data_IF_726741338233
#
_entry.id   IF_726741338233
#
_cell.length_a   1.000
_cell.length_b   1.000
_cell.length_c   1.000
_cell.angle_alpha   90.00
_cell.angle_beta   90.00
_cell.angle_gamma   90.00
#
_symmetry.space_group_name_H-M   'P 1'
#
loop_
_entity.id
_entity.type
_entity.pdbx_description
1 polymer ?
#
# COMPACT_ATOMS: atom_id res chain seq x y z
N UNK A 1 7.69 10.78 21.20
CA UNK A 1 8.12 12.26 20.26
C UNK A 1 7.25 12.99 19.52
N UNK A 2 6.74 14.05 20.20
CA UNK A 2 5.63 15.16 19.30
C UNK A 2 5.64 16.61 19.45
N UNK A 3 5.82 17.13 18.57
CA UNK A 3 5.92 18.94 18.28
C UNK A 3 5.52 19.47 19.46
N UNK A 4 4.18 18.85 19.79
CA UNK A 4 3.43 19.65 20.55
C UNK A 4 4.07 19.35 22.07
N UNK A 5 4.74 18.64 22.33
CA UNK A 5 5.79 18.20 23.54
C UNK A 5 7.12 19.15 24.03
N UNK A 6 7.61 19.89 22.83
CA UNK A 6 8.59 20.52 23.10
C UNK A 6 8.08 22.00 23.46
N UNK A 7 9.14 22.68 24.11
CA UNK A 7 8.71 24.13 24.86
C UNK A 7 9.81 24.93 24.47
N UNK A 8 9.35 26.19 24.78
CA UNK A 8 10.43 27.45 24.88
C UNK A 8 11.12 27.76 23.35
N UNK A 9 12.54 27.64 23.35
CA UNK A 9 13.01 28.23 22.49
C UNK A 9 12.74 26.98 20.86
N UNK A 10 12.64 25.92 21.51
CA UNK A 10 12.90 24.90 20.38
C UNK A 10 11.34 24.34 19.55
N UNK A 11 10.26 24.88 20.64
CA UNK A 11 9.19 25.25 19.78
C UNK A 11 9.01 26.57 18.70
N UNK A 12 10.00 27.12 19.12
CA UNK A 12 9.94 28.59 18.62
C UNK A 12 10.31 28.51 17.26
N UNK A 13 11.68 27.88 17.64
CA UNK A 13 12.36 27.49 15.85
C UNK A 13 11.61 26.56 15.02
N UNK A 14 11.03 26.07 15.64
CA UNK A 14 9.99 24.78 14.55
C UNK A 14 8.89 25.73 14.14
N UNK A 15 8.14 26.21 14.60
CA UNK A 15 7.33 26.77 14.44
C UNK A 15 7.79 28.19 13.09
N UNK A 16 8.81 28.29 12.84
CA UNK A 16 9.74 29.29 12.55
C UNK A 16 10.19 28.91 11.22
N UNK A 17 10.41 27.47 10.99
CA UNK A 17 10.90 26.64 9.67
C UNK A 17 9.79 25.87 9.42
N UNK A 18 8.78 25.41 9.93
CA UNK A 18 7.99 24.91 9.21
C UNK A 18 7.28 25.59 8.05
N UNK A 19 6.91 26.87 7.90
CA UNK A 19 5.65 26.99 7.10
C UNK A 19 6.88 27.19 5.51
N UNK A 20 7.97 28.36 5.59
CA UNK A 20 8.99 28.31 4.66
C UNK A 20 9.33 26.50 4.78
N UNK A 21 9.67 25.72 5.36
CA UNK A 21 10.06 24.50 5.18
C UNK A 21 9.03 24.05 3.62
N UNK A 22 7.69 23.72 4.31
CA UNK A 22 6.69 23.64 3.32
C UNK A 22 6.34 24.24 1.92
N UNK A 23 6.53 25.91 1.91
CA UNK A 23 6.62 26.76 0.77
C UNK A 23 7.60 26.16 -0.24
N UNK A 24 8.81 25.76 0.23
CA UNK A 24 10.06 24.76 -0.16
C UNK A 24 9.93 23.52 -1.16
N UNK A 25 8.96 23.08 -0.42
CA UNK A 25 8.60 21.26 -0.78
C UNK A 25 9.69 20.40 -0.01
N UNK A 26 9.85 20.88 1.29
CA UNK A 26 10.49 20.27 2.33
C UNK A 26 9.79 19.85 3.52
N UNK A 27 10.12 19.02 4.28
CA UNK A 27 8.85 18.18 5.38
C UNK A 27 10.05 17.95 6.18
N UNK A 28 9.42 18.54 7.64
CA UNK A 28 9.88 18.06 8.96
C UNK A 28 9.76 17.18 9.80
N UNK A 29 10.26 17.07 10.32
CA UNK A 29 10.36 16.01 11.72
C UNK A 29 11.26 15.39 12.50
N UNK A 30 10.71 15.23 13.84
CA UNK A 30 11.63 14.93 15.12
C UNK A 30 12.24 13.57 15.00
N UNK A 31 13.49 13.71 15.23
CA UNK A 31 13.70 11.70 15.25
C UNK A 31 14.94 11.93 16.77
N UNK A 32 14.70 10.51 17.14
CA UNK A 32 16.20 10.31 18.54
C UNK A 32 17.23 10.27 18.02
N UNK A 33 18.44 10.92 18.34
CA UNK A 33 19.74 10.73 17.97
C UNK A 33 20.10 9.99 19.37
N UNK A 34 20.74 8.73 18.91
CA UNK A 34 21.27 8.17 19.75
C UNK A 34 23.47 7.70 19.71
N UNK A 35 24.28 8.41 20.62
CA UNK A 35 25.76 8.92 20.23
C UNK A 35 26.08 7.40 21.26
N UNK A 36 27.03 6.48 20.75
CA UNK A 36 27.45 6.09 21.91
C UNK A 36 28.90 5.90 21.82
N UNK A 37 29.69 6.11 22.80
CA UNK A 37 31.43 6.72 22.74
C UNK A 37 31.57 5.75 23.77
N UNK A 38 33.55 5.39 23.24
CA UNK A 38 33.89 4.32 24.13
C UNK A 38 35.54 4.73 24.21
N UNK A 39 36.11 4.53 25.08
CA UNK A 39 37.36 5.16 25.50
C UNK A 39 38.05 5.03 27.00
N UNK A 40 39.19 4.86 26.68
CA UNK A 40 40.08 5.13 27.90
C UNK A 40 39.31 5.98 29.02
N UNK A 41 39.46 5.57 30.31
CA UNK A 41 38.90 6.33 31.45
C UNK A 41 39.92 6.86 31.71
N UNK A 42 39.98 7.94 31.94
CA UNK A 42 40.66 9.29 32.81
C UNK A 42 40.08 9.56 34.32
N UNK A 43 41.20 8.89 35.46
CA UNK A 43 40.35 9.30 36.43
C UNK A 43 40.77 10.72 36.99
N UNK A 44 40.07 11.73 37.47
CA UNK A 44 40.86 13.16 37.90
C UNK A 44 41.71 12.57 39.36
N UNK A 45 42.86 12.19 39.12
CA UNK A 45 43.64 11.74 40.63
C UNK A 45 43.74 13.28 40.74
N UNK A 46 42.73 13.05 42.15
CA UNK A 46 42.79 14.87 43.19
C UNK A 46 44.41 14.89 43.59
N UNK A 47 45.23 15.68 42.70
CA UNK A 47 46.28 16.24 43.13
C UNK A 47 46.34 16.57 44.69
N UNK A 48 46.88 15.93 45.37
CA UNK A 48 47.27 16.85 47.02
C UNK A 48 46.86 16.36 48.09
N UNK A 49 46.46 14.96 48.03
CA UNK A 49 45.90 14.32 49.31
C UNK A 49 46.85 13.02 49.36
N UNK A 50 48.25 12.82 49.10
CA UNK A 50 49.03 11.59 48.80
C UNK A 50 49.44 12.18 50.92
N UNK A 51 48.63 11.83 51.50
CA UNK A 51 49.16 11.73 53.15
C UNK A 51 49.46 9.86 53.17
N UNK A 52 50.77 9.91 52.80
CA UNK A 52 51.09 8.37 53.43
C UNK A 52 50.68 8.68 55.11
N UNK A 53 50.01 7.77 55.70
CA UNK A 53 49.84 7.70 57.01
C UNK A 53 48.46 6.32 56.99
N UNK A 54 49.12 5.41 56.59
CA UNK A 54 49.40 4.67 58.34
C UNK A 54 49.66 4.99 59.80
N UNK A 55 48.41 5.17 59.71
CA UNK A 55 47.81 5.23 61.24
C UNK A 55 46.01 5.05 61.14
N UNK A 56 46.09 4.15 61.65
CA UNK A 56 44.78 3.02 63.05
C UNK A 56 43.65 2.58 61.60
N UNK A 57 43.92 1.91 62.10
CA UNK A 57 42.78 0.66 62.52
C UNK A 57 41.84 1.33 63.75
N UNK A 58 40.88 1.98 63.81
CA UNK A 58 39.94 2.08 64.54
C UNK A 58 38.50 1.74 64.37
N UNK A 59 37.83 0.46 64.73
CA UNK A 59 36.82 0.13 64.38
C UNK A 59 35.64 0.99 65.06
N UNK A 60 35.38 1.49 63.60
CA UNK A 60 33.84 2.49 64.23
C UNK A 60 32.70 1.42 63.15
N UNK A 61 32.17 -0.09 63.68
CA UNK A 61 31.07 -0.54 63.46
C UNK A 61 29.95 0.38 63.23
N UNK A 62 29.28 0.83 62.15
CA UNK A 62 28.07 2.08 62.48
C UNK A 62 27.78 3.04 61.49
N UNK A 63 28.53 3.25 60.58
CA UNK A 63 28.70 4.39 59.24
C UNK A 63 27.85 3.62 58.10
N UNK A 64 26.71 3.36 58.08
CA UNK A 64 25.52 3.07 56.64
C UNK A 64 25.45 3.86 55.69
N UNK A 65 26.63 4.74 55.97
CA UNK A 65 26.32 5.92 55.03
C UNK A 65 26.99 5.36 53.60
N UNK A 66 26.29 4.25 52.92
CA UNK A 66 26.58 4.58 51.22
C UNK A 66 26.33 5.79 50.86
N UNK A 67 27.92 6.24 50.85
CA UNK A 67 28.07 7.59 49.86
C UNK A 67 28.15 6.98 48.27
N UNK A 68 27.37 7.10 47.81
CA UNK A 68 27.93 6.42 46.28
C UNK A 68 28.18 7.97 45.67
N UNK A 69 29.55 7.78 45.80
CA UNK A 69 30.53 8.32 45.40
C UNK A 69 30.47 8.73 43.54
N UNK A 70 30.03 8.66 43.08
CA UNK A 70 29.93 8.54 41.10
C UNK A 70 31.21 9.48 41.05
N UNK A 71 32.12 7.96 40.97
CA UNK A 71 33.49 8.36 40.14
C UNK A 71 33.25 8.86 38.95
N UNK A 72 33.71 10.20 39.54
CA UNK A 72 33.97 11.49 37.77
C UNK A 72 35.24 11.16 37.24
N UNK A 73 35.24 10.13 36.52
CA UNK A 73 35.72 9.60 35.40
C UNK A 73 35.15 10.56 34.35
N UNK A 74 36.61 10.61 33.51
CA UNK A 74 36.27 11.39 32.20
C UNK A 74 37.17 10.55 30.79
N UNK A 75 36.53 10.64 30.05
CA UNK A 75 37.66 9.74 28.62
C UNK A 75 39.05 10.70 28.84
N UNK A 76 40.01 9.50 28.61
CA UNK A 76 41.73 10.02 28.63
C UNK A 76 41.72 10.73 26.79
N UNK A 77 40.96 9.65 26.19
CA UNK A 77 40.86 9.24 25.14
C UNK A 77 39.39 8.96 24.41
N UNK A 78 38.89 9.18 22.95
CA UNK A 78 38.18 8.54 22.73
C UNK A 78 38.39 7.73 21.37
N UNK A 79 38.37 6.50 21.49
CA UNK A 79 38.65 5.47 20.54
C UNK A 79 37.37 4.94 19.40
N UNK A 80 36.47 5.28 20.05
CA UNK A 80 34.94 5.08 19.22
C UNK A 80 33.82 6.05 19.62
N UNK A 81 33.21 6.38 18.32
CA UNK A 81 31.71 6.78 17.90
C UNK A 81 31.14 6.00 17.47
N UNK A 82 30.01 5.89 17.83
CA UNK A 82 28.63 5.30 16.97
C UNK A 82 27.83 5.77 17.44
N UNK A 83 26.95 6.58 16.50
CA UNK A 83 25.80 7.11 16.07
C UNK A 83 24.63 6.32 15.08
N UNK A 84 23.78 6.67 15.61
CA UNK A 84 22.42 5.59 14.93
C UNK A 84 21.14 7.03 15.15
N UNK A 85 20.23 7.12 14.46
CA UNK A 85 18.67 7.52 14.45
C UNK A 85 17.86 6.50 14.36
N UNK A 86 16.80 6.93 15.17
CA UNK A 86 15.99 6.59 15.83
C UNK A 86 14.56 7.11 15.84
N UNK A 87 13.89 6.17 15.65
CA UNK A 87 11.98 7.11 15.88
C UNK A 87 11.59 8.05 14.94
N UNK A 88 11.99 8.36 13.63
CA UNK A 88 11.66 9.56 12.86
C UNK A 88 9.75 9.92 13.07
N UNK A 89 9.52 10.92 13.37
CA UNK A 89 8.09 11.14 13.59
C UNK A 89 8.10 13.17 13.24
N UNK A 90 6.32 12.96 12.60
CA UNK A 90 6.27 14.32 12.37
C UNK A 90 5.30 15.14 13.41
N UNK A 91 5.74 16.16 13.54
CA UNK A 91 5.40 17.21 14.55
C UNK A 91 4.06 16.56 15.41
N UNK A 92 2.60 16.42 14.85
CA UNK A 92 1.62 15.16 15.30
C UNK A 92 1.99 14.26 16.12
N UNK A 93 3.34 13.15 16.17
CA UNK A 93 3.81 12.50 16.76
C UNK A 93 3.53 11.06 16.10
N UNK A 94 3.23 10.65 15.20
CA UNK A 94 3.18 9.94 14.39
C UNK A 94 4.08 9.34 13.54
N UNK A 95 4.48 7.88 13.59
CA UNK A 95 6.16 7.12 13.06
C UNK A 95 5.74 7.38 11.73
N UNK A 96 7.02 8.13 11.31
CA UNK A 96 7.27 7.94 9.85
C UNK A 96 8.39 6.43 9.47
N UNK A 97 9.34 6.68 10.90
CA UNK A 97 10.53 5.58 10.64
C UNK A 97 10.74 5.04 11.84
N UNK A 98 10.66 3.97 12.23
CA UNK A 98 11.37 3.37 12.92
C UNK A 98 12.98 3.34 13.13
N UNK A 99 13.84 3.47 12.03
CA UNK A 99 15.57 3.84 12.12
C UNK A 99 15.61 4.32 11.25
N UNK A 100 16.23 5.32 10.39
CA UNK A 100 16.48 6.09 9.66
C UNK A 100 18.03 5.55 9.30
N UNK A 101 18.25 4.71 8.21
CA UNK A 101 19.66 4.53 7.26
C UNK A 101 19.90 5.68 6.74
N UNK A 102 21.40 6.52 7.25
CA UNK A 102 21.56 7.53 6.71
C UNK A 102 22.94 7.00 6.23
N UNK A 103 23.14 7.57 5.26
CA UNK A 103 24.45 7.58 4.27
C UNK A 103 25.20 8.94 4.71
N UNK A 104 26.39 8.67 5.36
CA UNK A 104 27.25 9.97 5.76
C UNK A 104 27.44 10.58 4.80
N UNK A 105 27.98 10.03 3.63
CA UNK A 105 28.48 10.69 2.48
C UNK A 105 27.88 11.17 1.61
N UNK A 106 26.77 10.85 1.18
CA UNK A 106 25.41 11.01 0.23
C UNK A 106 24.48 12.16 1.05
N UNK A 107 24.13 12.30 2.40
CA UNK A 107 23.22 12.82 3.13
C UNK A 107 24.13 14.35 3.86
N UNK A 108 23.00 14.99 3.79
CA UNK A 108 23.62 16.59 4.73
C UNK A 108 24.19 16.10 5.93
N UNK A 109 24.41 15.17 6.71
CA UNK A 109 24.24 14.99 8.41
C UNK A 109 25.90 16.24 8.51
N UNK A 110 25.74 17.16 9.41
CA UNK A 110 26.75 17.45 10.06
C UNK A 110 28.28 16.54 10.53
N UNK A 111 28.86 17.04 10.12
CA UNK A 111 30.61 15.79 10.33
C UNK A 111 30.89 15.72 11.44
N UNK A 112 30.28 16.79 12.47
CA UNK A 112 30.45 16.66 13.75
C UNK A 112 29.30 16.53 14.70
N UNK A 113 27.99 15.97 13.95
CA UNK A 113 26.99 15.47 14.35
C UNK A 113 27.17 14.36 15.99
N UNK A 114 28.26 13.68 15.63
CA UNK A 114 28.39 12.62 16.73
C UNK A 114 29.14 13.51 17.87
N UNK A 115 29.91 14.77 17.67
CA UNK A 115 30.13 15.51 18.77
C UNK A 115 29.36 16.13 19.70
N UNK A 116 28.04 16.99 18.53
CA UNK A 116 26.72 17.19 19.28
C UNK A 116 26.05 16.57 20.01
N UNK A 117 25.68 15.56 19.76
CA UNK A 117 24.99 14.62 20.23
C UNK A 117 25.88 14.28 22.03
N UNK A 118 26.77 13.82 21.72
CA UNK A 118 27.30 13.38 23.04
C UNK A 118 27.68 14.81 23.64
N UNK A 119 27.51 16.21 23.27
CA UNK A 119 27.94 17.24 23.90
C UNK A 119 26.71 17.51 25.18
N UNK A 120 27.02 17.68 26.83
CA UNK A 120 26.29 17.58 28.01
C UNK A 120 25.85 16.29 28.52
N UNK A 121 24.96 16.33 29.30
CA UNK A 121 24.78 15.00 29.98
C UNK A 121 25.16 13.97 29.23
N UNK A 122 25.08 12.57 30.06
CA UNK A 122 24.87 11.10 29.43
C UNK A 122 23.63 10.72 29.47
N UNK A 123 23.01 9.62 29.10
CA UNK A 123 22.04 8.92 29.87
C UNK A 123 22.70 7.72 30.49
N UNK A 124 23.14 7.15 30.19
CA UNK A 124 24.00 6.18 30.78
C UNK A 124 25.40 6.01 30.77
N UNK A 125 26.11 5.60 31.41
CA UNK A 125 27.33 5.54 31.65
C UNK A 125 27.67 4.24 32.58
N UNK A 126 29.29 3.45 31.80
CA UNK A 126 29.50 1.85 32.36
C UNK A 126 30.95 2.04 32.38
N UNK A 127 31.28 1.56 33.42
CA UNK A 127 32.71 1.47 33.35
C UNK A 127 33.57 0.23 33.78
N UNK A 128 33.90 -0.14 33.04
CA UNK A 128 34.59 -1.67 33.68
C UNK A 128 35.91 -1.29 34.42
N UNK A 129 35.70 -2.13 35.33
CA UNK A 129 36.77 -1.46 36.49
C UNK A 129 37.88 -2.24 36.41
N UNK A 130 38.93 -1.99 37.52
CA UNK A 130 40.64 -2.33 37.74
C UNK A 130 41.14 -3.37 37.06
N UNK A 131 40.85 -3.73 36.16
CA UNK A 131 41.55 -4.25 34.61
C UNK A 131 40.82 -4.17 33.01
N UNK A 132 39.99 -3.32 33.42
CA UNK A 132 39.81 -2.23 32.20
C UNK A 132 40.02 -0.89 32.73
N UNK A 133 40.29 -0.21 31.93
CA UNK A 133 39.70 1.42 31.84
C UNK A 133 39.11 1.42 31.01
N UNK A 134 38.38 1.12 30.43
CA UNK A 134 37.02 1.56 29.46
C UNK A 134 35.73 1.64 30.26
N UNK A 135 35.98 3.11 29.78
CA UNK A 135 34.59 3.70 29.90
C UNK A 135 33.60 4.13 28.33
N UNK A 136 32.17 3.64 28.94
CA UNK A 136 31.30 3.48 28.12
C UNK A 136 29.99 5.00 27.99
N UNK A 137 29.70 5.32 27.42
CA UNK A 137 28.80 6.40 27.19
C UNK A 137 27.82 6.90 26.64
N UNK A 138 26.82 6.55 26.49
CA UNK A 138 25.06 6.51 26.18
C UNK A 138 24.65 8.44 25.98
N UNK A 139 24.69 8.66 24.78
CA UNK A 139 23.68 10.11 24.62
C UNK A 139 22.78 9.90 24.15
N UNK A 140 21.58 10.65 24.22
CA UNK A 140 20.20 10.96 23.27
C UNK A 140 19.78 11.94 23.50
N UNK A 141 19.41 12.24 22.25
CA UNK A 141 19.10 14.00 22.04
C UNK A 141 18.16 13.98 20.94
N UNK A 142 17.04 14.76 20.66
CA UNK A 142 16.48 14.64 19.84
C UNK A 142 16.76 15.85 18.78
N UNK A 143 16.19 15.36 17.71
CA UNK A 143 17.10 16.04 16.37
C UNK A 143 16.03 16.59 15.23
N UNK A 144 16.15 17.41 14.73
CA UNK A 144 15.38 18.15 14.12
C UNK A 144 15.80 17.49 12.69
N UNK A 145 14.94 16.90 11.36
CA UNK A 145 15.14 16.02 10.29
C UNK A 145 14.76 17.37 9.23
N UNK A 146 15.24 17.49 8.46
CA UNK A 146 14.77 18.00 6.90
C UNK A 146 14.72 17.31 6.15
N UNK A 147 13.90 16.76 5.12
CA UNK A 147 13.67 16.24 3.67
C UNK A 147 13.05 16.87 2.87
N UNK A 148 13.30 16.47 1.28
CA UNK A 148 12.76 17.21 0.06
C UNK A 148 11.12 16.12 -0.07
N UNK A 149 10.38 16.52 0.40
CA UNK A 149 8.64 15.84 0.12
C UNK A 149 8.73 15.13 -1.33
N UNK A 150 9.44 15.24 -1.98
CA UNK A 150 9.67 14.02 -3.09
C UNK A 150 10.12 12.56 -2.56
N UNK A 151 11.19 13.16 -1.82
CA UNK A 151 11.66 11.76 -0.90
C UNK A 151 11.00 11.22 -0.12
N UNK A 152 9.59 11.77 0.47
CA UNK A 152 9.27 11.34 1.62
C UNK A 152 8.81 9.20 1.62
N UNK A 153 8.98 8.74 0.48
CA UNK A 153 8.55 7.45 0.40
C UNK A 153 9.79 6.68 0.67
N UNK A 154 10.84 7.50 0.84
CA UNK A 154 12.38 6.67 0.63
C UNK A 154 12.47 6.57 2.13
N UNK A 155 11.69 7.09 2.92
CA UNK A 155 11.91 7.08 4.67
C UNK A 155 11.03 6.48 5.71
N UNK A 156 9.68 5.99 4.50
CA UNK A 156 8.89 5.21 5.20
C UNK A 156 9.29 3.76 5.01
N UNK A 157 9.01 2.76 6.31
CA UNK A 157 9.17 1.18 6.38
C UNK A 157 8.42 0.87 4.59
N UNK A 158 9.19 0.51 3.78
CA UNK A 158 8.79 -0.60 3.04
C UNK A 158 7.26 -1.21 2.97
N UNK A 159 7.14 -1.74 3.80
CA UNK A 159 5.76 -2.28 4.30
C UNK A 159 4.46 -1.05 4.92
N UNK A 160 5.03 -0.10 4.88
CA UNK A 160 3.79 1.00 5.31
C UNK A 160 3.59 2.17 4.24
N UNK A 161 4.67 2.25 3.50
CA UNK A 161 5.27 3.32 2.53
C UNK A 161 4.25 3.58 1.72
N UNK A 162 3.68 2.35 1.15
CA UNK A 162 2.46 2.45 0.30
C UNK A 162 0.92 2.88 0.61
N UNK A 163 0.30 2.24 1.96
CA UNK A 163 -0.49 3.13 2.62
C UNK A 163 -0.26 4.79 3.22
N UNK A 164 0.98 4.89 3.78
CA UNK A 164 1.37 6.56 4.09
C UNK A 164 0.65 7.12 2.46
N UNK A 165 1.73 6.72 1.16
CA UNK A 165 1.82 7.37 0.13
C UNK A 165 -0.01 7.65 0.19
N UNK A 166 -1.08 6.68 0.20
CA UNK A 166 -2.24 7.03 -0.21
C UNK A 166 -3.10 8.11 0.48
N UNK A 167 -2.57 8.11 1.99
CA UNK A 167 -2.99 8.89 2.56
C UNK A 167 -2.50 9.90 2.25
N UNK A 168 -1.27 10.23 2.46
CA UNK A 168 -1.04 12.02 1.91
C UNK A 168 -1.07 12.47 0.54
N UNK A 169 -1.54 11.36 -0.31
CA UNK A 169 -2.12 12.54 -1.17
C UNK A 169 -3.49 11.83 -1.19
N UNK A 170 -4.34 11.67 -0.69
CA UNK A 170 -5.72 12.37 -0.22
C UNK A 170 -6.01 13.43 1.10
N UNK A 171 -4.79 13.62 1.76
CA UNK A 171 -4.66 14.83 2.03
C UNK A 171 -4.49 16.08 1.48
N UNK A 172 -3.50 15.72 0.58
CA UNK A 172 -3.13 16.90 -0.13
C UNK A 172 -4.03 17.48 -0.52
N UNK A 173 -5.27 17.06 -0.76
CA UNK A 173 -6.19 17.54 -1.92
C UNK A 173 -7.24 18.79 -0.92
N UNK A 174 -6.87 19.01 0.56
CA UNK A 174 -7.26 19.83 1.49
C UNK A 174 -6.56 21.30 1.53
N UNK A 175 -5.27 21.43 0.83
CA UNK A 175 -3.97 22.30 1.55
C UNK A 175 -3.38 22.59 0.31
N UNK A 176 -2.56 21.87 -0.04
CA UNK A 176 -1.56 21.72 -0.68
C UNK A 176 -1.65 21.78 -2.86
N UNK A 177 -0.18 22.72 -3.71
CA UNK A 177 -0.13 23.01 -4.60
C UNK A 177 0.54 21.53 -5.51
N UNK A 178 -0.19 21.38 -6.42
CA UNK A 178 -0.44 20.40 -7.52
C UNK A 178 1.18 19.97 -7.39
N UNK A 179 2.53 20.36 -7.03
CA UNK A 179 4.10 19.81 -7.27
C UNK A 179 4.22 18.69 -6.45
N UNK A 180 3.34 18.95 -5.23
CA UNK A 180 3.87 17.64 -4.09
C UNK A 180 3.16 16.31 -4.77
N UNK A 181 2.15 16.55 -5.18
CA UNK A 181 0.93 15.57 -5.31
C UNK A 181 1.67 14.34 -6.57
N UNK A 182 2.92 14.60 -7.55
CA UNK A 182 3.15 14.28 -8.97
C UNK A 182 4.09 13.03 -8.09
N UNK A 183 5.55 13.15 -7.59
CA UNK A 183 5.60 11.93 -6.86
C UNK A 183 4.97 11.11 -6.12
N UNK A 184 3.83 11.40 -5.49
CA UNK A 184 3.44 10.55 -4.70
C UNK A 184 2.26 9.57 -5.78
N UNK A 185 2.06 10.24 -6.42
CA UNK A 185 1.38 9.54 -7.78
C UNK A 185 1.93 8.61 -8.35
N UNK A 186 3.13 9.12 -8.90
CA UNK A 186 4.24 8.22 -9.61
C UNK A 186 4.45 7.16 -8.97
N UNK A 187 4.73 7.26 -7.78
CA UNK A 187 5.20 6.28 -6.76
C UNK A 187 4.03 5.46 -6.49
N UNK A 188 2.90 5.52 -6.69
CA UNK A 188 1.89 4.53 -6.33
C UNK A 188 1.64 3.76 -7.29
N UNK A 189 0.89 4.64 -8.71
CA UNK A 189 0.82 3.77 -10.06
C UNK A 189 2.36 2.83 -10.15
N UNK A 190 3.34 3.59 -10.00
CA UNK A 190 4.33 2.43 -10.09
C UNK A 190 4.48 1.18 -8.75
N UNK A 191 4.06 1.34 -7.36
CA UNK A 191 4.08 -0.11 -6.96
C UNK A 191 2.45 -0.18 -6.60
N UNK A 192 1.51 -0.11 -7.20
CA UNK A 192 -0.03 -0.80 -7.34
C UNK A 192 -0.14 -2.14 -7.30
N UNK A 193 0.94 -2.95 -7.34
CA UNK A 193 0.76 -4.30 -7.00
C UNK A 193 0.94 -4.70 -5.57
N UNK A 194 1.21 -3.86 -4.84
CA UNK A 194 0.76 -3.81 -3.18
C UNK A 194 -0.51 -3.99 -3.02
N UNK A 195 -1.29 -3.17 -3.57
CA UNK A 195 -2.87 -2.70 -3.75
C UNK A 195 -3.44 -1.94 -5.08
N UNK A 196 -3.83 -2.10 -6.09
CA UNK A 196 -4.33 -2.21 -7.43
C UNK A 196 -5.98 -0.88 -6.80
N UNK A 197 -6.30 -1.56 -5.84
CA UNK A 197 -7.83 -0.19 -5.52
C UNK A 197 -7.48 0.40 -4.96
N UNK A 198 -6.20 0.41 -3.55
CA UNK A 198 -6.20 1.95 -3.00
C UNK A 198 -5.34 2.76 -4.02
N UNK A 199 -4.60 2.29 -4.82
CA UNK A 199 -3.81 3.25 -5.68
C UNK A 199 -4.57 3.68 -6.91
N UNK A 200 -5.29 2.89 -7.24
CA UNK A 200 -6.72 3.80 -8.20
C UNK A 200 -7.28 4.68 -7.74
N UNK A 201 -7.82 4.47 -7.14
CA UNK A 201 -9.10 5.19 -5.92
C UNK A 201 -8.65 6.29 -5.70
N UNK A 202 -7.03 6.21 -4.23
CA UNK A 202 -6.34 7.52 -4.61
C UNK A 202 -5.72 8.53 -5.27
N UNK A 203 -5.70 7.88 -6.60
CA UNK A 203 -5.39 8.97 -7.51
C UNK A 203 -6.27 9.61 -8.48
N UNK A 204 -7.25 8.63 -8.68
CA UNK A 204 -8.46 9.07 -9.22
C UNK A 204 -9.10 9.87 -8.29
N UNK A 205 -9.60 9.91 -7.65
CA UNK A 205 -10.10 10.81 -6.52
C UNK A 205 -9.38 12.16 -6.35
N UNK A 206 -7.76 11.89 -6.16
CA UNK A 206 -7.08 13.18 -6.39
C UNK A 206 -6.94 14.10 -8.43
N UNK A 207 -7.58 13.12 -8.91
CA UNK A 207 -7.49 13.64 -10.21
C UNK A 207 -9.13 14.16 -10.68
N UNK A 208 -9.87 14.16 -9.90
CA UNK A 208 -11.57 14.72 -9.97
C UNK A 208 -11.31 15.45 -9.19
N UNK A 209 -10.24 15.83 -8.09
CA UNK A 209 -10.51 17.14 -7.25
C UNK A 209 -9.73 18.06 -7.73
N UNK A 210 -8.59 17.67 -8.83
CA UNK A 210 -7.62 18.94 -9.81
C UNK A 210 -8.53 19.12 -11.10
N UNK A 211 -9.88 18.81 -11.50
CA UNK A 211 -10.14 18.39 -13.02
C UNK A 211 -9.10 18.01 -14.00
N UNK A 212 -8.75 16.97 -13.78
CA UNK A 212 -7.46 16.46 -14.57
C UNK A 212 -7.41 14.91 -14.93
N UNK A 213 -8.49 15.10 -16.02
CA UNK A 213 -9.17 13.32 -17.24
C UNK A 213 -7.51 12.71 -17.27
N UNK A 214 -6.75 13.58 -17.91
CA UNK A 214 -5.64 13.21 -18.12
C UNK A 214 -4.71 12.28 -16.95
N UNK A 215 -5.06 12.61 -15.71
CA UNK A 215 -4.18 11.69 -14.93
C UNK A 215 -5.20 10.77 -14.77
N UNK A 216 -6.88 10.81 -13.98
CA UNK A 216 -7.66 9.95 -14.73
C UNK A 216 -7.13 8.90 -15.65
N UNK A 217 -7.48 8.78 -16.44
CA UNK A 217 -6.80 7.87 -18.05
C UNK A 217 -5.55 7.52 -17.77
N UNK A 218 -4.76 8.28 -17.24
CA UNK A 218 -3.17 7.04 -17.13
C UNK A 218 -3.49 6.45 -15.63
N UNK A 219 -3.90 6.82 -14.56
CA UNK A 219 -4.42 5.66 -13.82
C UNK A 219 -4.99 4.42 -13.57
N UNK A 220 -6.43 4.40 -14.29
CA UNK A 220 -6.79 3.80 -15.10
C UNK A 220 -5.89 2.62 -15.70
N UNK A 221 -5.69 2.81 -16.89
CA UNK A 221 -5.02 2.60 -18.12
C UNK A 221 -3.49 2.02 -17.04
N UNK A 222 -3.41 2.43 -16.42
CA UNK A 222 -2.23 1.54 -15.43
C UNK A 222 -2.67 0.75 -14.86
N UNK A 223 -3.79 0.93 -14.01
CA UNK A 223 -4.30 -0.08 -12.81
C UNK A 223 -5.32 -0.68 -13.63
N UNK A 224 -5.69 -0.79 -15.03
CA UNK A 224 -6.77 -1.86 -15.69
C UNK A 224 -5.35 -2.94 -16.70
N UNK A 225 -4.00 -3.06 -16.27
CA UNK A 225 -3.57 -3.72 -17.26
C UNK A 225 -3.92 -5.23 -17.53
N UNK A 226 -3.47 -5.82 -18.46
CA UNK A 226 -3.50 -7.37 -18.72
C UNK A 226 -3.72 -8.52 -17.23
N UNK A 227 -3.21 -7.97 -16.10
CA UNK A 227 -3.02 -8.77 -14.85
C UNK A 227 -4.13 -7.98 -13.83
N UNK A 228 -5.01 -6.69 -14.39
CA UNK A 228 -5.91 -5.53 -13.07
C UNK A 228 -6.59 -6.06 -13.21
N UNK A 229 -8.15 -5.90 -12.46
CA UNK A 229 -9.43 -6.43 -11.59
C UNK A 229 -10.39 -5.95 -13.39
N UNK A 230 -9.75 -4.78 -13.85
CA UNK A 230 -10.54 -4.21 -15.10
C UNK A 230 -11.59 -3.34 -14.85
N UNK A 231 -12.69 -4.09 -15.05
CA UNK A 231 -13.86 -3.24 -14.68
C UNK A 231 -13.88 -3.38 -13.39
N UNK A 232 -13.95 -3.95 -12.26
CA UNK A 232 -13.92 -3.59 -10.77
C UNK A 232 -12.92 -2.92 -10.61
N UNK A 233 -11.92 -2.05 -11.10
CA UNK A 233 -11.22 -1.07 -10.98
C UNK A 233 -11.69 0.16 -10.00
N UNK A 234 -12.84 0.17 -10.54
CA UNK A 234 -13.78 1.74 -9.62
C UNK A 234 -14.89 1.06 -9.11
N UNK A 235 -15.24 1.75 -8.04
CA UNK A 235 -16.91 1.81 -7.11
C UNK A 235 -17.48 2.31 -7.99
N UNK A 236 -19.04 2.10 -8.15
CA UNK A 236 -19.92 2.76 -8.56
C UNK A 236 -19.85 4.08 -8.61
N UNK A 237 -19.75 4.94 -7.15
CA UNK A 237 -19.64 6.15 -6.84
C UNK A 237 -18.44 7.01 -7.58
N UNK A 238 -17.51 6.46 -7.93
CA UNK A 238 -16.18 7.06 -8.28
C UNK A 238 -15.90 7.13 -9.58
N UNK A 239 -17.41 6.12 -10.54
CA UNK A 239 -17.07 6.68 -12.29
C UNK A 239 -18.82 6.87 -12.85
N UNK A 240 -19.70 7.38 -11.76
CA UNK A 240 -20.70 8.20 -11.61
C UNK A 240 -20.04 9.49 -11.66
N UNK A 241 -19.56 9.81 -10.46
CA UNK A 241 -18.95 10.94 -10.28
C UNK A 241 -18.22 11.66 -11.68
N UNK A 242 -17.18 10.92 -11.81
CA UNK A 242 -16.19 11.37 -12.82
C UNK A 242 -17.49 11.74 -14.61
N UNK A 243 -18.26 10.65 -14.55
CA UNK A 243 -19.20 11.26 -15.59
C UNK A 243 -20.02 12.23 -15.69
N UNK A 244 -20.21 12.98 -14.20
CA UNK A 244 -21.23 13.89 -14.00
C UNK A 244 -19.78 15.54 -14.03
N UNK A 245 -18.70 15.16 -13.72
CA UNK A 245 -18.01 16.07 -13.48
C UNK A 245 -16.94 16.49 -15.58
N UNK A 246 -16.87 15.80 -15.87
CA UNK A 246 -16.52 15.55 -16.89
C UNK A 246 -17.46 15.30 -18.46
N UNK A 247 -18.41 14.48 -17.92
CA UNK A 247 -19.55 14.03 -19.28
C UNK A 247 -18.87 12.72 -19.64
N UNK A 248 -19.18 12.14 -20.75
CA UNK A 248 -19.29 11.04 -21.15
C UNK A 248 -17.76 10.98 -22.20
N UNK A 249 -17.59 11.27 -23.49
CA UNK A 249 -16.27 11.52 -24.27
C UNK A 249 -15.23 11.46 -23.59
N UNK A 250 -14.81 12.37 -22.61
CA UNK A 250 -13.37 11.90 -21.69
C UNK A 250 -13.31 11.43 -20.86
N UNK A 251 -14.52 10.44 -20.70
CA UNK A 251 -14.18 9.31 -19.77
C UNK A 251 -14.34 8.07 -20.49
N UNK A 252 -14.84 8.19 -21.34
CA UNK A 252 -15.08 6.93 -22.30
C UNK A 252 -13.66 6.27 -22.70
N UNK A 253 -12.83 6.90 -22.77
CA UNK A 253 -11.56 5.87 -23.03
C UNK A 253 -10.78 5.06 -22.44
N UNK A 254 -10.92 5.48 -21.22
CA UNK A 254 -10.58 4.82 -19.57
C UNK A 254 -11.99 3.31 -19.43
N UNK A 255 -12.81 3.01 -19.72
CA UNK A 255 -13.92 2.30 -19.82
C UNK A 255 -13.73 1.58 -20.66
N UNK A 256 -13.34 1.90 -21.67
CA UNK A 256 -12.82 0.93 -22.76
C UNK A 256 -12.39 -0.03 -22.70
N UNK A 257 -11.09 0.70 -21.71
CA UNK A 257 -9.59 -0.03 -21.19
C UNK A 257 -9.72 -1.02 -20.58
N UNK A 258 -10.66 -0.68 -19.39
CA UNK A 258 -11.58 -1.21 -18.52
C UNK A 258 -11.90 -2.95 -19.19
N UNK A 259 -12.93 -2.46 -19.69
CA UNK A 259 -13.91 -3.40 -20.41
C UNK A 259 -12.90 -4.72 -20.83
N UNK A 260 -11.88 -4.14 -22.08
CA UNK A 260 -11.08 -4.64 -22.97
C UNK A 260 -10.28 -5.63 -21.78
N UNK A 261 -9.80 -4.94 -20.51
CA UNK A 261 -8.93 -6.07 -19.89
C UNK A 261 -9.16 -6.35 -18.70
N UNK A 262 -10.40 -6.28 -18.79
CA UNK A 262 -11.55 -7.55 -17.91
C UNK A 262 -11.06 -8.47 -18.15
N UNK A 263 -11.43 -9.66 -17.46
CA UNK A 263 -10.90 -11.19 -17.27
C UNK A 263 -12.90 -11.61 -16.94
N UNK A 264 -13.34 -11.53 -15.82
CA UNK A 264 -14.63 -11.94 -15.72
C UNK A 264 -16.16 -11.21 -16.52
N UNK A 265 -16.72 -12.21 -17.48
CA UNK A 265 -17.81 -12.12 -18.20
C UNK A 265 -18.97 -11.08 -17.41
N UNK A 266 -18.78 -11.70 -16.30
CA UNK A 266 -20.24 -11.12 -15.38
C UNK A 266 -19.74 -9.50 -14.93
N UNK A 267 -18.67 -9.67 -14.56
CA UNK A 267 -18.26 -7.98 -14.21
C UNK A 267 -18.20 -7.02 -15.06
N UNK A 268 -17.81 -7.34 -16.49
CA UNK A 268 -18.18 -6.81 -17.68
C UNK A 268 -19.36 -6.10 -18.10
N UNK A 269 -20.38 -7.34 -18.09
CA UNK A 269 -22.12 -7.33 -18.16
C UNK A 269 -22.56 -6.60 -17.21
N UNK A 270 -22.32 -7.00 -15.75
CA UNK A 270 -23.09 -5.60 -14.96
C UNK A 270 -22.69 -4.18 -15.27
N UNK A 271 -21.56 -3.80 -15.53
CA UNK A 271 -21.16 -2.92 -15.76
C UNK A 271 -21.63 -1.88 -16.74
N UNK A 272 -21.72 -2.86 -17.93
CA UNK A 272 -22.58 -2.14 -18.91
C UNK A 272 -24.30 -2.11 -18.74
N UNK A 273 -24.57 -3.11 -17.80
CA UNK A 273 -25.83 -3.15 -17.50
C UNK A 273 -26.33 -1.89 -16.75
N UNK A 274 -25.69 -1.64 -15.89
CA UNK A 274 -25.19 -0.66 -14.86
C UNK A 274 -25.15 0.64 -15.75
N UNK A 275 -25.04 1.08 -16.82
CA UNK A 275 -24.79 2.11 -17.38
C UNK A 275 -26.35 2.57 -18.50
N UNK A 276 -26.69 1.12 -18.68
CA UNK A 276 -27.86 1.20 -19.25
C UNK A 276 -29.27 0.74 -18.69
N UNK A 277 -29.43 0.38 -17.90
CA UNK A 277 -30.87 -0.09 -17.19
C UNK A 277 -31.51 1.01 -16.98
N UNK A 278 -31.31 1.83 -15.90
CA UNK A 278 -31.45 2.92 -15.27
C UNK A 278 -30.59 4.58 -15.15
N UNK A 279 -30.46 5.22 -15.44
CA UNK A 279 -30.06 6.54 -15.17
C UNK A 279 -29.39 6.66 -13.26
N UNK A 280 -28.45 6.76 -13.31
CA UNK A 280 -28.23 6.69 -12.34
C UNK A 280 -28.69 7.79 -10.64
N UNK A 281 -28.64 8.15 -9.95
CA UNK A 281 -29.07 8.79 -8.87
C UNK A 281 -27.90 10.21 -9.31
N UNK A 282 -28.53 11.20 -9.46
CA UNK A 282 -27.04 12.38 -9.56
C UNK A 282 -26.73 12.96 -8.27
N UNK A 283 -25.22 12.91 -8.16
CA UNK A 283 -24.67 13.64 -7.18
C UNK A 283 -24.29 15.22 -6.98
N UNK A 284 -23.98 15.36 -8.40
CA UNK A 284 -23.40 16.86 -7.88
C UNK A 284 -24.20 17.39 -9.23
N UNK A 285 -25.24 17.18 -10.33
CA UNK A 285 -25.99 17.39 -11.12
C UNK A 285 -27.08 17.62 -11.01
N UNK A 286 -28.06 17.79 -11.67
CA UNK A 286 -29.62 17.87 -12.21
C UNK A 286 -29.68 16.58 -12.78
N UNK A 287 -31.29 16.04 -12.47
CA UNK A 287 -31.65 14.68 -13.38
C UNK A 287 -31.62 14.85 -14.62
N UNK A 288 -31.69 16.16 -15.22
CA UNK A 288 -31.46 15.91 -16.60
C UNK A 288 -30.40 16.21 -17.36
N UNK A 289 -29.49 16.03 -16.42
CA UNK A 289 -28.05 15.99 -17.13
C UNK A 289 -27.76 15.14 -17.03
N UNK A 290 -28.29 13.98 -16.17
CA UNK A 290 -27.80 12.75 -16.00
C UNK A 290 -28.71 11.43 -17.03
N UNK A 291 -29.94 12.04 -16.86
CA UNK A 291 -30.89 11.49 -18.50
C UNK A 291 -30.15 11.55 -19.52
N UNK A 292 -29.62 13.10 -19.97
CA UNK A 292 -29.33 13.58 -20.76
C UNK A 292 -27.67 12.30 -21.68
N UNK A 293 -27.22 12.12 -20.56
CA UNK A 293 -26.15 11.69 -20.57
C UNK A 293 -25.95 10.12 -20.83
N UNK A 294 -27.04 9.54 -20.07
CA UNK A 294 -27.73 8.21 -20.04
C UNK A 294 -27.94 7.75 -21.57
N UNK A 295 -28.80 8.92 -22.13
CA UNK A 295 -29.21 8.50 -23.58
C UNK A 295 -27.87 8.73 -24.87
N UNK A 296 -26.57 9.31 -24.44
CA UNK A 296 -25.60 9.41 -25.36
C UNK A 296 -25.09 8.27 -24.61
N UNK A 297 -24.94 7.65 -23.54
CA UNK A 297 -24.17 6.39 -23.14
C UNK A 297 -24.42 4.88 -24.16
N UNK A 298 -26.21 4.94 -24.02
CA UNK A 298 -26.82 3.46 -24.54
C UNK A 298 -26.42 2.86 -25.64
N UNK A 299 -26.29 3.75 -27.05
CA UNK A 299 -26.16 3.25 -28.11
C UNK A 299 -24.22 2.73 -28.03
N UNK A 300 -23.74 2.86 -27.33
CA UNK A 300 -22.68 2.37 -26.82
C UNK A 300 -22.10 1.83 -26.19
N UNK A 301 -23.02 1.87 -25.09
CA UNK A 301 -23.45 0.12 -24.15
C UNK A 301 -24.02 -0.56 -24.70
N UNK A 302 -24.92 -0.40 -25.91
CA UNK A 302 -25.57 -1.62 -26.58
C UNK A 302 -24.77 -2.04 -27.09
N UNK A 303 -23.60 -1.01 -28.17
CA UNK A 303 -22.57 -1.65 -28.93
C UNK A 303 -21.68 -2.73 -28.23
N UNK A 304 -21.18 -2.02 -27.26
CA UNK A 304 -20.45 -2.72 -26.49
C UNK A 304 -20.55 -4.28 -26.06
N UNK A 305 -21.80 -4.24 -25.02
CA UNK A 305 -22.55 -5.28 -24.82
C UNK A 305 -23.27 -6.59 -25.80
N UNK A 306 -22.86 -5.97 -26.97
CA UNK A 306 -22.69 -7.06 -28.22
C UNK A 306 -21.35 -7.54 -28.84
N UNK A 307 -20.24 -6.75 -28.43
CA UNK A 307 -18.63 -6.91 -28.61
C UNK A 307 -18.46 -7.89 -27.54
N UNK A 308 -18.80 -7.58 -26.24
CA UNK A 308 -18.26 -8.63 -25.05
C UNK A 308 -19.24 -9.92 -25.55
N UNK A 309 -20.36 -10.01 -25.80
CA UNK A 309 -21.09 -11.09 -25.95
C UNK A 309 -19.98 -11.82 -27.20
N UNK A 310 -19.78 -11.25 -27.82
CA UNK A 310 -18.72 -11.76 -29.20
C UNK A 310 -17.29 -12.30 -28.57
N UNK A 311 -17.05 -11.77 -27.67
CA UNK A 311 -15.76 -11.97 -27.53
C UNK A 311 -15.40 -12.44 -26.06
N UNK A 312 -16.91 -13.05 -25.53
CA UNK A 312 -16.44 -14.07 -24.13
C UNK A 312 -15.16 -14.62 -23.77
N UNK A 313 -14.79 -14.17 -22.09
CA UNK A 313 -13.87 -14.74 -21.65
C UNK A 313 -13.61 -16.31 -21.58
N UNK A 314 -13.01 -16.82 -20.95
CA UNK A 314 -13.65 -18.70 -20.41
C UNK A 314 -14.45 -18.02 -18.88
N UNK A 315 -15.82 -18.69 -19.30
CA UNK A 315 -16.99 -18.22 -18.03
C UNK A 315 -16.30 -19.06 -17.32
N UNK A 316 -16.88 -18.83 -16.61
CA UNK A 316 -16.65 -19.82 -15.03
C UNK A 316 -17.94 -20.30 -15.01
N UNK A 317 -18.60 -21.43 -13.64
CA UNK A 317 -20.36 -21.75 -13.46
C UNK A 317 -20.69 -20.58 -13.00
N UNK A 318 -20.39 -20.21 -11.94
CA UNK A 318 -21.08 -18.58 -11.40
C UNK A 318 -20.98 -17.63 -12.32
N UNK A 319 -20.65 -17.37 -13.63
CA UNK A 319 -20.92 -16.68 -14.69
C UNK A 319 -22.03 -16.94 -15.97
N UNK A 320 -22.66 -18.33 -15.88
CA UNK A 320 -23.65 -18.57 -16.66
C UNK A 320 -24.55 -18.02 -16.65
N UNK A 321 -25.52 -17.42 -15.36
CA UNK A 321 -26.42 -17.31 -15.39
C UNK A 321 -26.94 -15.39 -15.72
N UNK A 322 -25.85 -15.05 -15.44
CA UNK A 322 -25.48 -13.42 -16.40
C UNK A 322 -24.95 -13.26 -17.49
N UNK A 323 -24.21 -14.33 -17.86
CA UNK A 323 -23.78 -14.41 -19.40
C UNK A 323 -25.49 -14.35 -20.33
N UNK A 324 -26.43 -15.66 -19.64
CA UNK A 324 -27.59 -15.93 -20.15
C UNK A 324 -28.60 -15.21 -20.15
N UNK A 325 -28.72 -14.64 -18.87
CA UNK A 325 -29.17 -13.34 -18.84
C UNK A 325 -29.48 -12.70 -19.87
N UNK A 326 -28.32 -11.62 -19.83
CA UNK A 326 -27.97 -10.66 -20.84
C UNK A 326 -28.18 -10.93 -22.19
N UNK A 327 -27.79 -12.17 -22.80
CA UNK A 327 -28.45 -12.98 -24.35
C UNK A 327 -29.66 -12.77 -24.32
N UNK A 328 -31.22 -13.22 -22.80
CA UNK A 328 -31.76 -13.68 -23.31
C UNK A 328 -32.71 -11.58 -23.74
N UNK A 329 -32.16 -10.91 -22.81
CA UNK A 329 -32.90 -9.72 -22.68
C UNK A 329 -32.41 -8.84 -23.69
N UNK A 330 -31.22 -9.20 -24.74
CA UNK A 330 -30.35 -8.12 -25.48
C UNK A 330 -30.24 -8.67 -26.78
N UNK A 331 -29.88 -9.68 -26.96
CA UNK A 331 -29.92 -10.99 -28.26
C UNK A 331 -31.18 -11.46 -28.70
N UNK A 332 -31.33 -11.66 -29.95
CA UNK A 332 -32.40 -12.44 -30.62
C UNK A 332 -31.83 -13.45 -30.82
N UNK A 333 -33.00 -14.34 -30.64
CA UNK A 333 -32.52 -15.89 -30.60
C UNK A 333 -32.20 -16.60 -31.58
N UNK A 334 -31.64 -16.23 -32.77
CA UNK A 334 -30.74 -16.20 -33.98
C UNK A 334 -29.60 -16.58 -33.51
N UNK A 335 -28.87 -14.88 -33.08
CA UNK A 335 -27.68 -14.86 -32.59
C UNK A 335 -27.14 -15.64 -31.30
N UNK A 336 -27.98 -15.99 -30.86
CA UNK A 336 -27.79 -16.90 -29.73
C UNK A 336 -26.80 -17.98 -29.92
N UNK A 337 -27.61 -18.84 -30.86
CA UNK A 337 -27.05 -19.94 -31.41
C UNK A 337 -25.25 -19.76 -31.86
N UNK A 338 -25.35 -18.82 -33.11
CA UNK A 338 -24.12 -18.46 -33.97
C UNK A 338 -22.76 -18.51 -32.71
N UNK A 339 -23.01 -17.59 -31.76
CA UNK A 339 -22.28 -17.05 -30.58
C UNK A 339 -21.70 -17.99 -29.58
N UNK A 340 -22.69 -18.86 -29.34
CA UNK A 340 -23.02 -19.08 -27.53
C UNK A 340 -22.26 -20.69 -28.18
N UNK A 341 -23.19 -21.36 -29.55
CA UNK A 341 -22.02 -23.00 -29.67
C UNK A 341 -20.66 -22.49 -30.09
N UNK A 342 -20.45 -21.74 -30.96
CA UNK A 342 -19.27 -21.42 -31.24
C UNK A 342 -18.46 -21.13 -30.19
N UNK A 343 -18.60 -20.37 -29.51
CA UNK A 343 -17.67 -20.10 -28.28
C UNK A 343 -17.30 -20.41 -27.14
N UNK A 344 -18.88 -20.70 -26.49
CA UNK A 344 -18.74 -21.55 -25.51
C UNK A 344 -18.07 -23.09 -25.43
N UNK A 345 -18.24 -24.02 -26.66
CA UNK A 345 -17.94 -24.88 -26.92
C UNK A 345 -16.56 -25.11 -26.83
N UNK A 346 -16.25 -23.83 -27.08
CA UNK A 346 -14.71 -24.13 -27.69
C UNK A 346 -13.71 -23.33 -26.09
N UNK A 347 -14.46 -22.54 -25.28
CA UNK A 347 -13.57 -21.60 -24.32
C UNK A 347 -14.02 -22.30 -23.11
N UNK A 348 -14.32 -23.60 -22.92
CA UNK A 348 -15.11 -23.92 -21.87
C UNK A 348 -14.77 -25.23 -21.33
N UNK A 349 -14.83 -25.63 -19.87
CA UNK A 349 -14.89 -27.00 -19.15
C UNK A 349 -15.99 -27.64 -19.41
N UNK A 350 -15.88 -29.23 -19.06
CA UNK A 350 -17.42 -29.97 -19.54
C UNK A 350 -17.95 -29.46 -18.07
N UNK A 351 -17.88 -28.96 -17.11
CA UNK A 351 -19.11 -28.46 -15.35
C UNK A 351 -19.66 -27.31 -16.46
N UNK A 352 -18.98 -26.31 -17.28
CA UNK A 352 -19.79 -24.67 -17.97
C UNK A 352 -20.86 -25.44 -18.97
N UNK A 353 -20.81 -26.06 -19.59
CA UNK A 353 -21.24 -26.57 -20.77
C UNK A 353 -22.08 -27.43 -20.10
N UNK A 354 -22.79 -27.73 -19.29
CA UNK A 354 -23.46 -28.49 -18.08
C UNK A 354 -24.43 -27.53 -17.57
N UNK A 355 -23.88 -26.55 -17.13
CA UNK A 355 -24.82 -25.87 -16.58
C UNK A 355 -24.99 -24.58 -17.42
N UNK A 356 -24.83 -24.76 -18.93
CA UNK A 356 -24.97 -23.80 -19.94
C UNK A 356 -26.79 -24.39 -20.50
N UNK A 357 -26.18 -25.91 -20.55
CA UNK A 357 -27.97 -26.69 -20.80
C UNK A 357 -28.57 -26.79 -19.89
N UNK A 358 -28.43 -26.57 -18.81
CA UNK A 358 -29.33 -27.08 -18.09
C UNK A 358 -30.28 -25.66 -17.07
N UNK A 359 -29.64 -24.01 -17.76
CA UNK A 359 -29.88 -22.86 -17.85
C UNK A 359 -30.94 -22.92 -19.22
N UNK A 360 -29.89 -23.50 -20.14
CA UNK A 360 -31.67 -23.52 -21.56
C UNK A 360 -32.39 -24.16 -21.28
N UNK A 361 -32.47 -25.04 -20.36
CA UNK A 361 -33.97 -26.18 -19.48
C UNK A 361 -34.55 -24.87 -18.98
N UNK A 362 -34.15 -24.34 -18.38
CA UNK A 362 -34.90 -23.41 -17.53
C UNK A 362 -36.49 -23.07 -18.24
N UNK A 363 -37.86 -22.47 -17.43
CA UNK A 363 -38.89 -21.94 -17.97
C UNK A 363 -38.82 -20.61 -18.65
N UNK A 364 -37.14 -19.89 -18.66
CA UNK A 364 -37.13 -18.77 -19.23
C UNK A 364 -36.73 -18.99 -20.46
N UNK A 365 -36.48 -20.08 -20.83
CA UNK A 365 -36.31 -20.12 -22.51
C UNK A 365 -37.79 -21.14 -23.04
N UNK A 366 -39.10 -21.40 -22.09
CA UNK A 366 -40.08 -22.21 -22.75
C UNK A 366 -40.72 -22.11 -24.31
N UNK A 367 -40.08 -20.58 -24.50
CA UNK A 367 -40.57 -20.56 -26.34
C UNK A 367 -39.36 -20.87 -27.47
N UNK A 368 -38.08 -20.53 -26.48
CA UNK A 368 -36.76 -20.87 -27.34
C UNK A 368 -36.93 -21.36 -28.81
N UNK A 369 -37.19 -21.23 -29.71
CA UNK A 369 -37.19 -22.39 -31.08
C UNK A 369 -35.77 -23.19 -31.15
N UNK A 370 -35.56 -24.44 -31.25
CA UNK A 370 -33.64 -24.79 -31.06
C UNK A 370 -33.46 -25.80 -29.36
N UNK A 371 -34.43 -24.56 -28.69
CA UNK A 371 -33.92 -25.17 -27.75
C UNK A 371 -32.87 -26.30 -26.55
N UNK A 372 -34.02 -27.37 -26.90
CA UNK A 372 -33.72 -29.11 -27.37
C UNK A 372 -32.30 -29.49 -28.12
N UNK A 373 -32.51 -28.84 -29.37
CA UNK A 373 -31.10 -29.24 -30.07
C UNK A 373 -29.72 -28.41 -29.67
N UNK A 374 -30.02 -27.14 -29.11
CA UNK A 374 -28.74 -26.15 -28.72
C UNK A 374 -28.09 -26.97 -26.97
N UNK A 375 -29.07 -27.39 -26.13
CA UNK A 375 -29.30 -28.07 -25.42
C UNK A 375 -28.15 -29.30 -25.38
N UNK A 376 -29.17 -30.28 -26.21
CA UNK A 376 -28.62 -31.77 -26.50
C UNK A 376 -26.85 -31.26 -27.06
N UNK A 377 -26.84 -30.15 -28.39
CA UNK A 377 -25.43 -30.00 -28.70
C UNK A 377 -24.37 -29.58 -27.33
N UNK A 378 -24.93 -28.85 -26.31
CA UNK A 378 -24.04 -28.84 -25.26
C UNK A 378 -23.50 -29.75 -24.34
N UNK A 379 -24.66 -30.74 -24.02
CA UNK A 379 -23.99 -31.78 -23.31
C UNK A 379 -23.46 -33.18 -24.26
N UNK A 380 -23.80 -33.08 -25.41
CA UNK A 380 -22.68 -33.97 -26.17
C UNK A 380 -21.25 -33.18 -25.82
N UNK A 381 -20.78 -32.21 -26.39
CA UNK A 381 -19.72 -31.54 -25.79
C UNK A 381 -19.40 -31.42 -24.78
N UNK A 382 -19.81 -31.48 -23.78
CA UNK A 382 -19.84 -31.75 -22.18
C UNK A 382 -19.08 -33.14 -21.92
N UNK A 383 -20.07 -34.18 -22.29
CA UNK A 383 -19.27 -35.66 -22.43
C UNK A 383 -17.85 -35.63 -23.24
N UNK A 384 -18.12 -34.95 -24.53
CA UNK A 384 -16.73 -35.12 -25.24
C UNK A 384 -15.56 -34.72 -24.17
N UNK A 385 -15.40 -33.20 -23.58
CA UNK A 385 -14.75 -32.75 -22.77
C UNK A 385 -14.13 -33.70 -22.14
N UNK A 386 -15.28 -33.82 -21.27
CA UNK A 386 -15.04 -34.93 -20.23
C UNK A 386 -14.18 -35.83 -19.72
N UNK A 387 -15.08 -36.84 -21.03
CA UNK A 387 -13.83 -38.11 -21.23
C UNK A 387 -12.47 -37.84 -21.94
N UNK A 388 -11.95 -36.45 -22.58
CA UNK A 388 -10.76 -36.42 -22.84
C UNK A 388 -9.59 -35.88 -21.90
N UNK A 389 -10.56 -35.49 -20.54
CA UNK A 389 -9.54 -34.71 -19.52
C UNK A 389 -8.94 -36.28 -19.06
N UNK A 390 -7.62 -36.35 -18.74
CA UNK A 390 -6.72 -36.85 -18.60
C UNK A 390 -7.50 -38.02 -16.70
N UNK A 391 -7.86 -38.80 -16.46
CA UNK A 391 -7.76 -39.74 -15.74
C UNK A 391 -7.38 -39.06 -14.91
N UNK A 392 -7.52 -38.31 -13.58
CA UNK A 392 -6.07 -38.28 -12.50
C UNK A 392 -5.46 -39.01 -12.11
N UNK A 393 -4.15 -39.55 -12.33
CA UNK A 393 -3.96 -40.43 -12.39
C UNK A 393 -3.31 -40.44 -11.08
N UNK A 394 -3.79 -41.78 -10.38
CA UNK A 394 -4.31 -42.09 -9.23
C UNK A 394 -3.07 -41.60 -8.08
N UNK A 395 -2.72 -41.04 -7.66
CA UNK A 395 -1.99 -40.40 -7.04
C UNK A 395 -1.24 -41.67 -6.32
N UNK A 396 -0.17 -42.55 -6.51
CA UNK A 396 0.31 -43.37 -6.13
C UNK A 396 0.53 -43.30 -4.53
N UNK A 397 0.09 -43.69 -3.20
CA UNK A 397 -0.02 -43.07 -2.29
C UNK A 397 1.34 -42.76 -1.79
N UNK A 398 1.68 -41.91 -1.48
CA UNK A 398 2.85 -41.79 -1.02
C UNK A 398 2.84 -41.49 0.50
N UNK A 399 2.86 -42.94 0.31
CA UNK A 399 3.62 -43.81 1.76
C UNK A 399 4.96 -43.35 1.93
N UNK A 400 5.06 -42.62 2.58
CA UNK A 400 6.38 -42.54 3.89
C UNK A 400 5.86 -41.59 4.98
N UNK A 401 5.23 -41.93 5.98
CA UNK A 401 5.09 -41.12 6.82
C UNK A 401 6.86 -40.99 7.36
N UNK A 402 7.07 -39.46 7.33
CA UNK A 402 8.24 -39.06 7.79
C UNK A 402 8.18 -38.40 9.38
N UNK A 403 7.84 -39.36 9.89
CA UNK A 403 8.26 -39.01 11.57
C UNK A 403 8.96 -37.75 11.47
N UNK A 404 8.72 -36.79 12.16
CA UNK A 404 9.21 -35.48 12.31
C UNK A 404 10.63 -35.83 13.52
N UNK A 405 11.48 -35.03 13.35
CA UNK A 405 13.11 -35.64 13.95
C UNK A 405 12.28 -34.80 15.56
N UNK A 406 12.70 -35.48 16.52
CA UNK A 406 12.24 -35.11 18.02
C UNK A 406 13.36 -34.74 18.08
N UNK A 407 13.11 -33.08 18.74
CA UNK A 407 14.11 -31.89 19.46
C UNK A 407 14.62 -32.43 20.54
N UNK A 408 15.56 -32.48 20.32
CA UNK A 408 16.82 -32.39 21.30
C UNK A 408 16.92 -31.03 22.26
N UNK A 409 16.53 -31.20 23.52
CA UNK A 409 16.84 -29.96 24.56
C UNK A 409 18.01 -30.06 24.96
N UNK A 410 18.36 -29.06 24.54
CA UNK A 410 19.57 -28.49 25.43
C UNK A 410 19.56 -28.69 26.66
N UNK A 411 20.15 -28.60 27.72
CA UNK A 411 20.63 -28.38 29.20
C UNK A 411 22.21 -27.44 29.22
#
# INVERSE_FOLDING_TARGET
MSGTTLKGTDAKIIAALDTPAREHGFRLGLAEGRCYVMGPAEYKSGGDRMHPTWARCAYDEDSDEDSEAEDDVTFAEITSRKISFKHLVDFEGELISEKLQCDQKAEMIPSDMARVIASGEHERQEHEGIYGSLLHRWYRRTLLVVWPAERSCALYDPETCFQRAVYDLQDIDKECTSAHAAPLIDFLLTNRAQSVHEAVEAVCAHALAKDNVALWARAVATCADANGPGVSLLDDETWQFALEEWGWEPVRPSFEVMLANDRGNKTRLDFLQALVDEPWEPMNCEDEDVEAMHEEIEPWAEAQLEQVLRSLRPPTVDECEAIFGTMVDKMHVAGLADVVLQQVTSLTTADVLREFADQLSSDCFADFPGKSAMASALLNASVSKAAAQPKPAHALPTGVDAQPPAKKRRT
#
